data_IF_061143976197
#
_entry.id   IF_061143976197
#
_cell.length_a   1.000
_cell.length_b   1.000
_cell.length_c   1.000
_cell.angle_alpha   90.00
_cell.angle_beta   90.00
_cell.angle_gamma   90.00
#
_symmetry.space_group_name_H-M   'P 1'
#
loop_
_entity.id
_entity.type
_entity.pdbx_description
1 polymer ?
#
# COMPACT_ATOMS: atom_id res chain seq x y z
N UNK A 1 66.51 -38.13 11.72
CA UNK A 1 66.72 -36.34 11.88
C UNK A 1 65.18 -36.27 11.79
N UNK A 2 64.76 -35.48 12.79
CA UNK A 2 64.97 -33.85 13.40
C UNK A 2 64.00 -32.91 12.88
N UNK A 3 63.27 -32.47 13.79
CA UNK A 3 62.89 -31.73 14.72
C UNK A 3 60.89 -31.31 14.77
N UNK A 4 60.16 -31.70 16.03
CA UNK A 4 59.96 -30.80 16.92
C UNK A 4 58.67 -29.91 16.48
N UNK A 5 57.75 -29.56 17.30
CA UNK A 5 57.58 -29.88 18.97
C UNK A 5 56.00 -29.09 19.38
N UNK A 6 55.85 -30.06 20.26
CA UNK A 6 55.45 -29.56 21.74
C UNK A 6 54.45 -28.51 22.14
N UNK A 7 53.16 -28.75 22.81
CA UNK A 7 52.67 -29.10 23.95
C UNK A 7 51.18 -29.41 24.27
N UNK A 8 50.95 -30.02 25.02
CA UNK A 8 49.56 -30.51 25.33
C UNK A 8 49.80 -30.60 27.27
N UNK A 9 48.30 -30.18 28.15
CA UNK A 9 47.90 -30.38 29.32
C UNK A 9 48.11 -29.45 30.17
N UNK A 10 46.97 -29.76 31.56
CA UNK A 10 45.69 -30.02 31.68
C UNK A 10 44.69 -28.84 32.07
N UNK A 11 43.52 -29.71 32.47
CA UNK A 11 42.67 -28.71 33.43
C UNK A 11 42.68 -29.52 34.96
N UNK A 12 42.84 -28.27 36.07
CA UNK A 12 42.58 -29.32 37.30
C UNK A 12 41.64 -27.93 38.34
N UNK A 13 40.56 -28.94 39.41
CA UNK A 13 39.51 -28.22 39.81
C UNK A 13 39.69 -27.32 41.32
N UNK A 14 38.77 -26.53 41.12
CA UNK A 14 38.38 -26.74 43.03
C UNK A 14 37.60 -25.69 43.52
N UNK A 15 36.33 -25.77 44.22
CA UNK A 15 35.76 -25.54 45.53
C UNK A 15 35.16 -24.56 45.48
N UNK A 16 33.58 -23.96 45.73
CA UNK A 16 33.32 -23.54 46.84
C UNK A 16 33.41 -22.33 47.24
N UNK A 17 32.12 -21.21 47.47
CA UNK A 17 31.85 -20.58 48.76
C UNK A 17 30.40 -20.13 48.48
N UNK A 18 29.24 -20.35 49.62
CA UNK A 18 28.27 -19.85 49.80
C UNK A 18 28.24 -18.63 50.33
N UNK A 19 26.88 -17.96 50.43
CA UNK A 19 26.44 -16.80 50.89
C UNK A 19 25.29 -15.49 50.26
N UNK A 20 24.11 -15.94 50.85
CA UNK A 20 23.37 -14.92 51.34
C UNK A 20 22.93 -14.06 52.22
N UNK A 21 22.57 -13.29 52.94
CA UNK A 21 21.50 -13.50 53.58
C UNK A 21 20.40 -12.08 53.23
N UNK A 22 19.08 -12.25 53.13
CA UNK A 22 18.28 -11.59 54.28
C UNK A 22 17.88 -10.08 53.60
N UNK A 23 16.29 -10.11 53.27
CA UNK A 23 15.81 -8.85 53.32
C UNK A 23 15.80 -8.18 54.47
N UNK A 24 15.07 -6.84 54.60
CA UNK A 24 13.94 -6.77 55.58
C UNK A 24 12.71 -5.68 54.85
N UNK A 25 11.92 -5.77 55.38
CA UNK A 25 10.57 -4.64 54.92
C UNK A 25 10.48 -3.65 55.28
N UNK A 26 9.84 -2.54 54.01
CA UNK A 26 9.82 -1.17 55.27
C UNK A 26 8.34 -0.46 54.78
N UNK A 27 7.67 -0.13 55.26
CA UNK A 27 6.27 0.24 55.21
C UNK A 27 6.29 1.97 55.69
N UNK A 28 5.01 2.17 55.09
CA UNK A 28 4.66 3.60 55.67
C UNK A 28 5.32 4.45 54.14
N UNK A 29 3.88 5.46 54.08
CA UNK A 29 2.81 6.14 54.22
C UNK A 29 1.93 6.71 53.43
N UNK A 30 0.74 7.14 53.53
CA UNK A 30 0.09 8.17 52.63
C UNK A 30 0.15 9.21 53.32
N UNK A 31 0.00 9.81 51.91
CA UNK A 31 0.13 11.51 52.19
C UNK A 31 -0.84 11.84 50.99
N UNK A 32 -2.47 12.59 51.49
CA UNK A 32 -3.41 13.38 50.31
C UNK A 32 -2.97 14.74 50.21
N UNK A 33 -2.86 14.75 48.70
CA UNK A 33 -3.88 16.38 48.81
C UNK A 33 -4.01 16.45 47.28
N UNK A 34 -5.23 17.15 47.03
CA UNK A 34 -5.71 17.77 45.70
C UNK A 34 -5.48 18.91 45.48
N UNK A 35 -5.84 19.54 44.41
CA UNK A 35 -5.37 20.21 43.22
C UNK A 35 -4.93 21.64 43.58
N UNK A 36 -3.94 22.03 42.47
CA UNK A 36 -3.14 23.49 42.39
C UNK A 36 -4.08 24.02 40.90
N UNK A 37 -4.77 24.94 40.69
CA UNK A 37 -5.15 25.73 39.73
C UNK A 37 -4.57 26.80 40.02
N UNK A 38 -4.03 27.52 38.26
CA UNK A 38 -3.64 29.06 38.63
C UNK A 38 -3.51 29.19 37.12
N UNK A 39 -4.48 30.37 36.96
CA UNK A 39 -4.19 31.15 35.32
C UNK A 39 -3.16 31.69 35.65
N UNK A 40 -2.36 32.67 34.47
CA UNK A 40 -1.45 33.20 34.80
C UNK A 40 -2.15 33.74 33.02
N UNK A 41 -1.73 35.50 32.83
CA UNK A 41 -2.18 36.08 32.14
C UNK A 41 -0.83 36.72 31.15
N UNK A 42 -0.86 37.33 30.14
CA UNK A 42 -0.09 38.11 28.93
C UNK A 42 0.82 38.84 29.68
N UNK A 43 2.43 38.70 29.41
CA UNK A 43 3.05 40.13 29.06
C UNK A 43 3.79 39.59 27.22
N UNK A 44 3.66 40.42 26.66
CA UNK A 44 4.47 40.21 24.96
C UNK A 44 4.73 42.01 25.31
N UNK A 45 6.44 41.86 25.24
CA UNK A 45 6.84 43.09 25.34
C UNK A 45 7.49 43.66 23.58
N UNK A 46 7.15 44.95 23.85
CA UNK A 46 7.23 45.58 22.42
C UNK A 46 8.62 46.46 22.24
N UNK A 47 9.35 46.01 20.81
CA UNK A 47 10.27 47.52 20.46
C UNK A 47 10.05 46.90 18.95
N UNK A 48 9.60 48.21 18.43
CA UNK A 48 9.98 49.30 17.92
C UNK A 48 11.09 49.32 16.70
N UNK A 49 10.71 49.81 15.53
CA UNK A 49 10.79 50.87 14.33
C UNK A 49 11.96 50.03 13.47
N UNK A 50 11.96 50.68 12.38
CA UNK A 50 11.04 52.18 11.68
C UNK A 50 11.31 51.67 10.14
N UNK A 51 10.52 51.47 8.96
CA UNK A 51 10.52 52.70 8.16
C UNK A 51 9.37 53.27 7.26
N UNK A 52 8.64 53.91 7.86
CA UNK A 52 7.80 54.73 6.18
C UNK A 52 7.49 53.79 5.04
N UNK A 53 6.21 54.63 4.95
CA UNK A 53 5.72 55.11 3.23
C UNK A 53 4.23 54.35 2.50
N UNK A 54 3.35 54.81 2.97
CA UNK A 54 1.81 55.54 2.67
C UNK A 54 1.65 55.55 1.19
N UNK A 55 0.47 55.20 0.97
CA UNK A 55 -0.84 55.48 1.42
C UNK A 55 -1.96 55.48 0.07
N UNK A 56 -3.34 55.63 0.33
CA UNK A 56 -4.51 55.34 -0.43
C UNK A 56 -5.34 54.41 -0.04
N UNK A 57 -6.46 53.97 0.55
CA UNK A 57 -8.14 54.37 0.82
C UNK A 57 -8.85 53.41 -0.81
N UNK A 58 -9.56 53.07 -0.32
CA UNK A 58 -10.80 52.82 0.42
C UNK A 58 -11.48 51.46 0.24
N UNK A 59 -11.90 50.97 1.26
CA UNK A 59 -13.49 50.20 1.53
C UNK A 59 -14.33 50.26 0.69
N UNK A 60 -14.60 48.82 0.14
CA UNK A 60 -16.11 48.78 0.91
C UNK A 60 -16.63 47.36 0.37
N UNK A 61 -17.75 46.49 1.73
CA UNK A 61 -18.02 45.56 1.97
C UNK A 61 -18.72 45.02 0.58
N UNK A 62 -18.92 43.04 0.63
CA UNK A 62 -20.14 42.61 0.46
C UNK A 62 -20.40 41.37 1.38
N UNK A 63 -21.25 40.86 1.78
CA UNK A 63 -21.99 39.95 2.87
C UNK A 63 -22.04 38.61 1.72
N UNK A 64 -21.64 37.74 3.11
CA UNK A 64 -21.95 36.64 2.48
C UNK A 64 -23.55 36.10 3.06
N UNK A 65 -23.84 35.53 1.45
CA UNK A 65 -25.37 35.13 2.14
C UNK A 65 -25.38 33.50 2.31
N UNK A 66 -25.71 32.85 3.60
CA UNK A 66 -26.19 31.47 3.33
C UNK A 66 -27.62 31.24 3.08
N UNK A 67 -27.11 30.03 2.14
CA UNK A 67 -28.59 29.50 1.61
C UNK A 67 -29.21 28.33 2.30
N UNK A 68 -30.42 28.65 3.10
CA UNK A 68 -31.43 27.86 3.40
C UNK A 68 -31.62 26.86 2.86
N UNK A 69 -31.56 25.56 2.60
CA UNK A 69 -32.38 24.59 2.03
C UNK A 69 -33.79 24.49 2.72
N UNK A 70 -35.18 24.78 2.10
CA UNK A 70 -36.55 24.24 2.53
C UNK A 70 -36.80 23.25 2.17
N UNK A 71 -37.34 22.04 2.80
CA UNK A 71 -37.80 21.01 2.54
C UNK A 71 -39.43 21.81 2.12
N UNK A 72 -40.05 21.63 1.09
CA UNK A 72 -41.41 21.31 0.14
C UNK A 72 -41.92 20.23 0.20
N UNK A 73 -42.99 19.73 0.79
CA UNK A 73 -43.87 18.33 0.62
C UNK A 73 -44.77 18.33 -0.43
N UNK A 74 -44.33 17.86 -1.78
CA UNK A 74 -45.30 17.82 -2.84
C UNK A 74 -45.79 16.33 -3.59
N UNK A 75 -47.10 16.22 -3.07
CA UNK A 75 -47.62 15.17 -3.22
C UNK A 75 -47.86 14.94 -5.27
N UNK A 76 -47.87 13.37 -4.56
CA UNK A 76 -47.51 12.56 -6.38
C UNK A 76 -48.95 12.43 -7.11
N UNK A 77 -48.85 13.07 -8.07
CA UNK A 77 -50.24 13.50 -9.39
C UNK A 77 -49.80 12.20 -10.45
N UNK A 78 -50.63 11.32 -10.35
CA UNK A 78 -50.55 10.16 -11.49
C UNK A 78 -51.01 10.81 -12.66
N UNK A 79 -49.81 10.46 -13.73
CA UNK A 79 -50.24 11.50 -15.01
C UNK A 79 -50.83 10.19 -15.79
N UNK A 80 -52.13 10.08 -16.86
CA UNK A 80 -52.46 9.05 -17.59
C UNK A 80 -52.05 9.45 -19.12
N UNK A 81 -51.95 8.14 -20.08
CA UNK A 81 -50.92 8.44 -21.18
C UNK A 81 -51.74 9.19 -22.13
N UNK A 82 -51.44 10.15 -22.67
CA UNK A 82 -51.86 10.87 -24.35
C UNK A 82 -51.21 9.79 -25.26
N UNK A 83 -51.99 10.54 -26.66
CA UNK A 83 -51.87 10.28 -27.82
C UNK A 83 -50.35 10.35 -28.26
N UNK A 84 -50.19 9.86 -29.04
CA UNK A 84 -48.44 9.49 -30.04
C UNK A 84 -48.84 10.69 -31.10
N UNK A 85 -48.05 11.41 -31.69
CA UNK A 85 -47.82 12.28 -32.59
C UNK A 85 -46.20 11.90 -33.30
N UNK A 86 -47.10 10.93 -34.41
CA UNK A 86 -45.53 11.20 -35.10
C UNK A 86 -44.49 12.25 -35.35
N UNK A 87 -43.19 12.57 -35.01
CA UNK A 87 -41.98 13.58 -36.02
C UNK A 87 -41.04 12.37 -36.23
N UNK A 88 -40.80 12.64 -37.05
CA UNK A 88 -39.83 11.71 -37.81
C UNK A 88 -38.04 12.34 -36.79
N UNK A 89 -37.56 11.10 -36.95
CA UNK A 89 -36.30 10.75 -36.41
C UNK A 89 -35.17 10.89 -37.53
N UNK A 90 -34.78 11.72 -37.40
CA UNK A 90 -33.14 11.67 -38.24
C UNK A 90 -32.33 10.41 -37.87
N UNK A 91 -32.19 9.31 -39.26
CA UNK A 91 -31.11 8.15 -38.55
C UNK A 91 -29.79 8.33 -38.11
N UNK A 92 -29.41 8.19 -37.13
CA UNK A 92 -27.55 8.32 -37.04
C UNK A 92 -27.39 6.79 -37.86
N UNK A 93 -25.88 6.62 -38.34
CA UNK A 93 -25.91 5.39 -39.23
C UNK A 93 -25.25 4.56 -38.45
N UNK A 94 -25.82 3.28 -37.58
CA UNK A 94 -25.64 2.40 -36.97
C UNK A 94 -23.83 1.84 -37.43
N UNK A 95 -22.56 1.87 -36.78
CA UNK A 95 -21.77 1.63 -37.21
C UNK A 95 -21.63 0.24 -36.48
N UNK A 96 -21.80 -0.50 -37.34
CA UNK A 96 -21.89 -2.33 -36.46
C UNK A 96 -20.59 -2.95 -36.80
N UNK A 97 -19.46 -2.76 -35.81
CA UNK A 97 -18.10 -3.68 -35.51
C UNK A 97 -18.82 -4.48 -34.91
N UNK A 98 -18.67 -5.76 -35.67
CA UNK A 98 -19.09 -6.80 -35.17
C UNK A 98 -18.01 -7.45 -34.63
N UNK A 99 -17.32 -6.80 -33.38
CA UNK A 99 -16.31 -7.49 -32.88
C UNK A 99 -16.24 -9.24 -32.80
N UNK A 100 -15.65 -9.80 -33.22
CA UNK A 100 -15.40 -11.12 -33.97
C UNK A 100 -15.57 -11.95 -32.34
N UNK A 101 -16.16 -12.63 -32.39
CA UNK A 101 -16.82 -13.58 -31.13
C UNK A 101 -15.48 -14.81 -31.48
N UNK A 102 -14.31 -14.79 -30.63
CA UNK A 102 -13.24 -15.38 -30.77
C UNK A 102 -13.89 -16.94 -29.98
N UNK A 103 -14.19 -17.86 -30.82
CA UNK A 103 -14.84 -18.98 -30.71
C UNK A 103 -13.52 -19.56 -29.28
N UNK A 104 -13.52 -19.51 -27.66
CA UNK A 104 -12.90 -20.38 -27.24
C UNK A 104 -12.45 -21.69 -27.51
N UNK A 105 -11.37 -22.17 -28.27
CA UNK A 105 -10.65 -23.42 -28.55
C UNK A 105 -10.70 -23.90 -27.07
N UNK A 106 -11.50 -25.43 -27.37
CA UNK A 106 -11.64 -26.08 -26.39
C UNK A 106 -9.99 -26.55 -25.37
N UNK A 107 -10.33 -25.99 -24.39
CA UNK A 107 -8.94 -25.43 -23.85
C UNK A 107 -8.30 -26.94 -23.57
N UNK A 108 -6.77 -27.47 -23.67
CA UNK A 108 -6.24 -28.77 -22.85
C UNK A 108 -5.72 -28.51 -21.78
N UNK A 109 -5.76 -29.55 -20.71
CA UNK A 109 -5.40 -29.46 -19.61
C UNK A 109 -4.04 -29.42 -19.82
N UNK A 110 -2.98 -28.57 -19.15
CA UNK A 110 -1.35 -28.49 -19.23
C UNK A 110 -0.75 -30.06 -18.86
N UNK A 111 -0.18 -29.99 -20.61
CA UNK A 111 0.94 -31.36 -20.62
C UNK A 111 1.01 -31.74 -19.49
N UNK A 112 2.06 -31.34 -18.92
CA UNK A 112 2.84 -31.59 -17.70
C UNK A 112 2.36 -30.16 -16.23
N UNK A 113 1.86 -30.50 -15.28
CA UNK A 113 1.83 -29.46 -14.08
C UNK A 113 2.84 -29.09 -13.40
N UNK A 114 3.82 -30.19 -12.99
CA UNK A 114 5.05 -29.92 -12.81
C UNK A 114 5.89 -29.28 -13.38
N UNK A 115 6.04 -29.13 -14.70
CA UNK A 115 6.38 -28.39 -15.85
C UNK A 115 6.20 -27.48 -16.61
N UNK A 116 5.18 -26.70 -16.49
CA UNK A 116 4.28 -25.97 -17.39
C UNK A 116 5.19 -24.73 -18.83
N UNK A 117 4.57 -25.33 -19.50
CA UNK A 117 5.03 -24.45 -20.39
C UNK A 117 4.35 -23.05 -21.11
N UNK A 118 5.46 -22.44 -20.12
CA UNK A 118 4.85 -20.67 -20.13
C UNK A 118 4.93 -19.50 -21.52
N UNK A 119 3.86 -19.01 -21.81
CA UNK A 119 4.10 -17.95 -22.70
C UNK A 119 4.68 -17.31 -22.31
N UNK A 120 5.76 -16.07 -22.88
CA UNK A 120 5.94 -14.72 -22.81
C UNK A 120 4.54 -14.06 -22.81
N UNK A 121 4.22 -13.17 -21.47
CA UNK A 121 3.29 -12.51 -21.61
C UNK A 121 3.43 -10.92 -22.23
N UNK A 122 2.69 -10.44 -22.77
CA UNK A 122 3.23 -9.16 -23.61
C UNK A 122 4.05 -8.19 -22.90
N UNK A 123 5.11 -7.67 -23.98
CA UNK A 123 6.38 -7.14 -23.12
C UNK A 123 5.74 -5.67 -22.65
N UNK A 124 6.03 -4.84 -21.18
CA UNK A 124 5.76 -4.02 -20.95
C UNK A 124 6.03 -2.69 -21.75
N UNK A 125 6.73 -2.28 -23.04
CA UNK A 125 7.09 -1.46 -24.10
C UNK A 125 5.91 -1.47 -24.78
N UNK A 126 5.36 -2.67 -25.39
CA UNK A 126 4.49 -2.98 -26.49
C UNK A 126 3.28 -2.45 -25.18
N UNK A 127 2.86 -3.04 -24.27
CA UNK A 127 1.67 -2.24 -23.51
C UNK A 127 1.73 -1.03 -23.35
N UNK A 128 2.60 -0.39 -22.87
CA UNK A 128 3.05 1.12 -22.81
C UNK A 128 4.51 1.99 -23.00
N UNK A 129 3.84 2.44 -24.93
CA UNK A 129 4.45 3.25 -25.76
C UNK A 129 5.09 4.12 -24.51
N UNK A 130 6.42 5.09 -24.84
CA UNK A 130 7.04 6.08 -24.38
C UNK A 130 7.22 5.67 -22.78
N UNK A 131 6.89 4.60 -22.07
CA UNK A 131 7.03 4.26 -20.83
C UNK A 131 7.85 3.88 -19.92
N UNK A 132 8.43 3.84 -18.75
CA UNK A 132 9.74 3.43 -18.52
C UNK A 132 8.95 2.89 -16.88
N UNK A 133 9.39 1.65 -16.44
CA UNK A 133 9.27 1.48 -14.75
C UNK A 133 10.70 2.16 -14.36
N UNK A 134 9.90 2.73 -13.23
CA UNK A 134 11.13 3.55 -12.18
C UNK A 134 10.86 3.54 -10.79
N UNK A 135 11.60 3.19 -9.91
CA UNK A 135 11.73 3.38 -8.26
C UNK A 135 11.82 5.17 -7.77
N UNK A 136 10.78 4.80 -6.98
CA UNK A 136 11.31 6.16 -5.80
C UNK A 136 12.00 5.43 -4.57
N UNK A 137 12.86 6.02 -4.72
CA UNK A 137 13.88 5.45 -3.09
C UNK A 137 13.46 6.15 -1.64
N UNK A 138 12.84 5.64 -1.08
CA UNK A 138 12.35 5.93 0.48
C UNK A 138 13.20 5.61 1.74
N UNK A 139 13.97 6.37 2.47
CA UNK A 139 14.34 5.62 3.83
C UNK A 139 13.49 5.27 4.62
N UNK A 140 13.81 4.39 5.29
CA UNK A 140 12.34 3.77 6.13
C UNK A 140 13.30 4.13 7.54
N UNK A 141 13.16 5.06 7.93
CA UNK A 141 13.21 5.74 9.73
C UNK A 141 13.81 4.80 10.59
N UNK A 142 13.35 3.78 11.04
CA UNK A 142 13.96 2.88 11.78
C UNK A 142 15.08 2.12 11.27
N UNK A 143 15.34 1.96 10.90
CA UNK A 143 16.34 0.58 10.02
C UNK A 143 17.45 1.49 9.42
N UNK A 144 17.04 2.66 8.97
CA UNK A 144 17.80 3.43 7.57
C UNK A 144 17.68 2.69 6.39
N UNK A 145 16.96 1.23 5.99
CA UNK A 145 16.81 0.77 4.74
C UNK A 145 16.55 1.61 3.62
N UNK A 146 16.73 1.35 2.56
CA UNK A 146 16.03 2.03 1.44
C UNK A 146 14.97 0.97 0.82
N UNK A 147 13.44 1.49 0.52
CA UNK A 147 12.88 1.13 0.43
C UNK A 147 12.53 1.75 -1.23
N UNK A 148 12.41 0.27 -2.29
CA UNK A 148 12.07 0.95 -3.84
C UNK A 148 10.83 0.87 -3.93
N UNK A 149 9.96 1.71 -3.98
CA UNK A 149 8.68 1.82 -4.39
C UNK A 149 8.15 2.23 -5.72
N UNK A 150 7.78 1.21 -6.68
CA UNK A 150 7.67 1.04 -7.72
C UNK A 150 6.50 2.65 -8.65
N UNK A 151 6.66 2.85 -9.74
CA UNK A 151 5.70 4.07 -10.45
C UNK A 151 6.52 3.22 -11.90
N UNK A 152 5.45 4.28 -12.47
CA UNK A 152 5.75 4.25 -14.50
C UNK A 152 5.83 5.60 -14.47
N UNK A 153 6.74 5.77 -15.25
CA UNK A 153 6.73 7.23 -15.66
C UNK A 153 6.85 7.20 -17.36
N UNK A 154 5.55 8.11 -17.66
CA UNK A 154 5.31 8.68 -19.23
C UNK A 154 6.23 9.33 -19.97
N UNK A 155 7.09 9.39 -20.67
CA UNK A 155 7.69 10.61 -21.52
C UNK A 155 6.82 11.22 -22.51
N UNK A 156 6.60 12.46 -21.85
CA UNK A 156 6.02 13.36 -22.79
C UNK A 156 6.72 14.47 -24.06
N UNK A 157 6.19 14.51 -25.22
CA UNK A 157 6.69 15.05 -26.17
C UNK A 157 7.40 16.77 -25.79
N UNK A 158 6.36 17.09 -24.51
CA UNK A 158 6.45 18.69 -24.03
C UNK A 158 8.29 18.60 -23.43
N UNK A 159 8.99 19.71 -23.90
CA UNK A 159 10.22 19.94 -23.20
C UNK A 159 9.76 21.25 -22.10
N UNK A 160 8.84 21.61 -22.10
CA UNK A 160 8.56 22.73 -20.89
C UNK A 160 9.26 22.05 -19.82
N UNK A 161 9.68 23.08 -18.65
CA UNK A 161 10.66 22.04 -17.36
C UNK A 161 8.97 22.04 -16.24
N UNK A 162 9.43 20.88 -15.91
CA UNK A 162 8.02 20.32 -15.10
C UNK A 162 6.86 19.70 -16.18
N UNK A 163 7.04 19.54 -17.20
CA UNK A 163 5.85 18.62 -17.82
C UNK A 163 6.64 17.73 -18.70
N UNK A 164 8.12 17.59 -18.95
CA UNK A 164 8.96 16.33 -19.68
C UNK A 164 8.15 15.00 -19.39
N UNK A 165 7.25 14.64 -18.36
CA UNK A 165 6.72 13.39 -17.97
C UNK A 165 5.68 13.88 -16.66
N UNK A 166 5.19 12.13 -17.41
CA UNK A 166 3.74 11.94 -16.24
C UNK A 166 4.09 11.25 -15.06
N UNK A 167 4.08 11.13 -14.02
CA UNK A 167 4.39 9.84 -13.01
C UNK A 167 2.63 8.87 -12.93
N UNK A 168 2.72 7.81 -13.03
CA UNK A 168 1.53 7.18 -12.86
C UNK A 168 1.62 5.87 -11.89
N UNK A 169 0.56 5.42 -11.14
CA UNK A 169 0.41 4.41 -10.31
C UNK A 169 0.98 2.92 -11.24
N UNK A 170 1.81 2.26 -10.54
CA UNK A 170 2.11 0.71 -11.92
C UNK A 170 1.97 -0.01 -10.87
N UNK A 171 1.44 -1.45 -11.16
CA UNK A 171 0.84 -3.18 -10.55
C UNK A 171 1.81 -4.10 -11.50
N UNK A 172 2.34 -3.59 -12.19
CA UNK A 172 3.15 -4.77 -13.56
C UNK A 172 3.87 -5.46 -12.29
N UNK A 173 4.64 -5.06 -11.40
CA UNK A 173 5.59 -5.77 -10.75
C UNK A 173 6.90 -5.86 -11.47
N UNK A 174 7.69 -6.95 -10.81
CA UNK A 174 9.26 -7.23 -11.67
C UNK A 174 8.75 -7.56 -13.22
N UNK A 175 9.84 -7.14 -14.21
CA UNK A 175 9.77 -7.02 -15.51
C UNK A 175 10.75 -8.37 -15.42
N UNK A 176 10.45 -9.33 -16.83
CA UNK A 176 11.47 -10.48 -17.27
C UNK A 176 11.62 -11.39 -16.22
N UNK A 177 10.83 -11.85 -15.27
CA UNK A 177 11.13 -12.67 -14.38
C UNK A 177 10.49 -14.04 -15.41
N UNK A 178 11.16 -15.45 -15.06
CA UNK A 178 11.02 -16.69 -15.21
C UNK A 178 9.84 -16.89 -14.14
N UNK A 179 8.37 -17.18 -14.81
CA UNK A 179 7.55 -17.87 -13.75
C UNK A 179 7.95 -19.49 -13.39
N UNK A 180 8.84 -19.91 -13.30
CA UNK A 180 9.43 -20.84 -13.16
C UNK A 180 10.38 -21.01 -12.16
N UNK A 181 10.83 -19.97 -11.85
CA UNK A 181 11.94 -19.59 -10.77
C UNK A 181 10.89 -18.57 -9.88
N UNK A 182 10.06 -17.90 -10.25
CA UNK A 182 9.13 -16.94 -9.03
C UNK A 182 9.90 -15.67 -9.03
N UNK A 183 9.24 -14.95 -8.43
CA UNK A 183 9.79 -13.55 -8.40
C UNK A 183 10.31 -13.07 -7.53
N UNK A 184 11.36 -11.92 -7.17
CA UNK A 184 12.17 -12.09 -6.02
C UNK A 184 11.58 -11.09 -4.73
N UNK A 185 11.67 -12.31 -3.60
CA UNK A 185 11.58 -12.09 -2.25
C UNK A 185 11.81 -10.35 -1.39
N UNK A 186 11.31 -9.70 -1.96
CA UNK A 186 11.06 -8.40 -2.42
C UNK A 186 11.06 -8.16 -0.18
N UNK A 187 10.08 -8.78 0.40
CA UNK A 187 10.03 -8.69 2.29
C UNK A 187 10.61 -9.57 3.14
N UNK A 188 11.20 -10.56 1.99
CA UNK A 188 11.52 -11.59 2.65
C UNK A 188 12.12 -10.84 4.62
N UNK A 189 13.66 -9.93 3.88
CA UNK A 189 14.33 -9.91 5.42
C UNK A 189 13.77 -8.80 6.26
N UNK A 190 12.49 -8.22 6.14
CA UNK A 190 11.17 -7.21 6.75
C UNK A 190 10.69 -8.25 7.05
N UNK A 191 9.94 -9.30 7.12
CA UNK A 191 9.42 -9.94 7.75
C UNK A 191 10.15 -11.18 8.79
N UNK A 192 11.18 -10.96 8.59
CA UNK A 192 12.47 -11.95 9.30
C UNK A 192 12.89 -11.15 10.30
N UNK A 193 13.67 -9.64 10.47
CA UNK A 193 14.11 -9.14 11.26
C UNK A 193 12.72 -9.07 12.58
N UNK A 194 11.71 -8.83 12.10
CA UNK A 194 10.41 -8.28 13.19
C UNK A 194 9.68 -9.19 13.66
N UNK A 195 10.26 -10.62 13.40
CA UNK A 195 9.60 -11.83 14.06
C UNK A 195 10.70 -12.11 15.20
N UNK A 196 11.93 -11.40 15.13
CA UNK A 196 12.91 -11.68 16.20
C UNK A 196 13.00 -10.81 16.93
N UNK A 197 12.00 -9.25 16.71
CA UNK A 197 12.15 -8.32 17.57
C UNK A 197 10.92 -8.12 18.43
N UNK A 198 9.79 -9.34 18.36
CA UNK A 198 8.73 -8.87 18.76
C UNK A 198 8.91 -10.08 20.10
N UNK A 199 9.86 -11.41 20.35
CA UNK A 199 10.47 -12.28 21.47
C UNK A 199 8.86 -12.87 20.80
N UNK A 200 7.97 -12.67 20.24
CA UNK A 200 6.76 -13.56 19.78
C UNK A 200 7.32 -15.01 18.86
N UNK A 201 7.12 -16.45 19.40
CA UNK A 201 7.65 -16.92 19.16
C UNK A 201 7.33 -17.45 17.57
N UNK A 202 7.55 -18.49 16.23
CA UNK A 202 7.70 -18.46 15.53
C UNK A 202 6.11 -18.81 14.89
N UNK A 203 5.29 -18.63 15.88
CA UNK A 203 3.72 -18.75 15.60
C UNK A 203 2.67 -17.87 15.62
N UNK A 204 3.43 -16.39 16.58
CA UNK A 204 2.15 -15.45 16.80
C UNK A 204 1.65 -15.26 15.70
N UNK A 205 0.70 -14.82 14.93
CA UNK A 205 -0.10 -14.10 14.05
C UNK A 205 -0.14 -12.77 13.78
N UNK A 206 1.21 -11.94 13.87
CA UNK A 206 1.31 -10.86 13.74
C UNK A 206 0.47 -10.23 12.40
N UNK A 207 -0.42 -9.46 12.74
CA UNK A 207 -1.08 -8.50 11.40
C UNK A 207 -0.55 -7.27 11.38
N UNK A 208 -0.77 -6.34 10.49
CA UNK A 208 -0.37 -4.90 9.96
C UNK A 208 -1.44 -3.74 11.11
N UNK A 209 -2.25 -4.07 11.44
CA UNK A 209 -3.09 -4.08 12.37
C UNK A 209 -2.74 -3.78 13.98
N UNK A 210 -1.94 -5.08 13.99
CA UNK A 210 -1.61 -5.08 15.83
C UNK A 210 0.32 -4.07 15.66
N UNK A 211 0.66 -3.90 14.85
CA UNK A 211 1.72 -3.22 14.13
C UNK A 211 1.20 -1.74 14.64
N UNK A 212 0.13 -1.33 13.73
CA UNK A 212 -0.42 -0.12 14.19
C UNK A 212 -1.10 0.46 15.26
N UNK A 213 -1.56 -0.48 15.76
CA UNK A 213 -2.21 -0.10 17.34
C UNK A 213 -1.18 -0.17 18.20
N UNK A 214 0.14 -0.52 18.48
CA UNK A 214 1.05 -0.40 18.85
C UNK A 214 1.71 0.76 18.85
N UNK A 215 1.53 1.89 17.82
CA UNK A 215 2.47 3.27 17.30
C UNK A 215 3.61 2.76 16.35
N UNK A 216 3.72 1.28 15.82
CA UNK A 216 4.91 1.24 14.99
C UNK A 216 4.47 1.32 13.78
N UNK A 217 5.42 1.85 13.32
CA UNK A 217 5.29 2.21 11.35
C UNK A 217 6.13 0.95 10.87
N UNK A 218 5.88 0.05 10.03
CA UNK A 218 6.63 -0.88 9.58
C UNK A 218 6.75 -0.83 7.83
N UNK A 219 8.25 -1.25 7.57
CA UNK A 219 8.20 -1.43 5.91
C UNK A 219 7.34 -1.33 5.04
N UNK A 220 6.34 -1.79 5.93
CA UNK A 220 4.86 -2.02 4.43
C UNK A 220 3.64 -0.64 4.77
N UNK A 221 3.63 -0.28 5.86
CA UNK A 221 3.65 1.60 5.73
C UNK A 221 3.85 1.92 5.53
N UNK A 222 5.64 2.57 5.69
CA UNK A 222 6.07 3.43 4.95
C UNK A 222 6.03 3.12 3.33
N UNK A 223 5.73 1.78 2.63
CA UNK A 223 6.34 1.54 0.70
C UNK A 223 5.04 2.17 0.51
N UNK A 224 3.70 2.09 1.44
CA UNK A 224 1.95 2.01 0.60
C UNK A 224 2.06 3.84 0.76
N UNK A 225 2.73 4.39 1.66
CA UNK A 225 2.47 5.48 2.28
C UNK A 225 3.19 6.47 1.09
N UNK A 226 4.51 6.52 0.92
CA UNK A 226 5.07 7.05 -0.66
C UNK A 226 4.46 6.32 -1.96
N UNK A 227 3.84 5.04 -2.08
CA UNK A 227 2.92 4.68 -3.13
C UNK A 227 1.89 5.62 -3.46
N UNK A 228 1.36 6.36 -2.23
CA UNK A 228 -0.35 6.91 -2.48
C UNK A 228 0.06 8.20 -2.08
N UNK A 229 1.39 8.46 -2.02
CA UNK A 229 2.05 10.00 -1.30
C UNK A 229 1.31 10.71 -0.62
N UNK A 230 1.53 9.80 0.33
CA UNK A 230 1.01 10.40 2.19
C UNK A 230 2.54 10.19 3.46
N UNK A 231 1.88 10.68 4.69
CA UNK A 231 2.60 10.05 5.21
C UNK A 231 2.47 9.04 5.67
N UNK A 232 3.73 8.19 6.31
CA UNK A 232 3.51 7.23 6.91
C UNK A 232 2.72 6.81 8.41
N UNK A 233 2.56 7.68 9.41
CA UNK A 233 1.68 8.43 10.18
C UNK A 233 0.39 8.08 9.68
N UNK A 234 0.42 8.76 9.24
CA UNK A 234 -1.24 9.07 8.15
C UNK A 234 -1.67 7.68 8.33
N UNK A 235 -1.16 6.50 7.16
CA UNK A 235 -1.29 5.15 7.11
C UNK A 235 -1.32 4.37 8.48
N UNK A 236 -0.61 4.33 9.02
CA UNK A 236 -0.87 3.79 10.27
C UNK A 236 -2.19 3.93 10.99
N UNK A 237 -2.15 5.40 11.30
CA UNK A 237 -3.12 5.54 11.91
C UNK A 237 -4.54 5.08 11.04
N UNK A 238 -4.86 5.03 9.88
CA UNK A 238 -5.99 4.44 9.20
C UNK A 238 -6.23 2.97 9.35
N UNK A 239 -4.85 2.44 9.50
CA UNK A 239 -4.50 1.14 9.40
C UNK A 239 -5.15 0.69 11.01
N UNK A 240 -4.70 1.27 12.13
CA UNK A 240 -5.09 1.15 13.39
C UNK A 240 -6.98 1.36 14.09
N UNK A 241 -7.05 1.92 13.25
CA UNK A 241 -8.68 2.05 12.99
C UNK A 241 -9.45 1.20 12.52
N UNK A 242 -8.78 0.18 11.87
CA UNK A 242 -9.56 -0.58 10.82
C UNK A 242 -10.01 0.10 9.49
N UNK A 243 -10.15 1.65 9.05
CA UNK A 243 -10.61 2.09 7.99
C UNK A 243 -9.75 1.72 6.96
N UNK A 244 -8.62 1.27 7.33
CA UNK A 244 -7.71 1.12 5.96
C UNK A 244 -6.91 -0.49 6.23
N UNK A 245 -6.58 -1.51 4.89
CA UNK A 245 -6.27 -2.70 5.57
C UNK A 245 -4.68 -2.70 4.68
N UNK A 246 -3.74 -3.73 5.19
CA UNK A 246 -2.58 -3.72 4.10
C UNK A 246 -3.17 -6.01 4.25
N UNK A 247 -3.68 -6.13 2.73
CA UNK A 247 -3.50 -7.40 2.83
C UNK A 247 -1.88 -8.25 2.36
N UNK A 248 -1.34 -8.26 3.93
CA UNK A 248 0.33 -9.15 2.90
C UNK A 248 0.44 -9.91 4.06
N UNK A 249 0.16 -11.58 3.73
CA UNK A 249 1.05 -12.54 4.63
C UNK A 249 1.80 -12.29 4.95
N UNK A 250 2.53 -13.00 5.99
CA UNK A 250 3.85 -13.22 5.77
C UNK A 250 4.87 -14.16 4.75
N UNK A 251 3.71 -15.37 4.50
CA UNK A 251 4.15 -15.94 3.80
C UNK A 251 4.38 -15.93 2.36
N UNK A 252 3.92 -14.55 1.90
CA UNK A 252 3.79 -13.65 0.29
C UNK A 252 4.89 -12.67 0.71
N UNK A 253 6.47 -13.02 0.84
CA UNK A 253 7.73 -12.18 0.54
C UNK A 253 7.52 -11.50 -0.81
N UNK A 254 7.21 -12.02 -1.51
CA UNK A 254 7.32 -11.40 -3.13
C UNK A 254 6.30 -10.21 -3.34
N UNK A 255 5.42 -9.95 -2.74
CA UNK A 255 4.28 -9.25 -2.82
C UNK A 255 4.84 -7.58 -2.85
N UNK A 256 4.79 -6.72 -3.77
CA UNK A 256 4.71 -5.25 -3.50
C UNK A 256 3.01 -4.93 -2.67
N UNK A 257 3.90 -3.78 -1.41
CA UNK A 257 2.63 -3.87 -0.75
C UNK A 257 2.03 -2.19 -1.19
N UNK A 258 0.38 -2.91 -0.98
CA UNK A 258 -0.57 -1.35 -1.04
C UNK A 258 -1.53 -1.92 -0.50
N UNK A 259 -2.25 -0.75 0.19
CA UNK A 259 -3.09 -0.32 0.67
C UNK A 259 -4.74 -0.25 0.15
N UNK A 260 -5.59 -0.98 0.97
CA UNK A 260 -6.79 -0.38 0.24
C UNK A 260 -7.86 0.14 1.61
N UNK A 261 -8.37 1.51 1.34
CA UNK A 261 -9.24 2.32 2.60
C UNK A 261 -9.59 3.53 1.85
N UNK A 262 -10.89 4.14 2.50
CA UNK A 262 -11.44 4.94 1.38
C UNK A 262 -10.61 6.02 1.21
N UNK A 263 -9.60 6.76 2.26
CA UNK A 263 -8.91 7.94 2.05
C UNK A 263 -7.91 7.63 0.89
N UNK A 264 -7.41 6.72 0.26
CA UNK A 264 -6.37 6.06 -0.46
C UNK A 264 -7.13 6.33 -1.99
N UNK A 265 -6.15 6.05 -3.23
CA UNK A 265 -6.41 5.66 -4.52
C UNK A 265 -7.45 4.29 -4.48
N UNK A 266 -8.80 4.40 -5.31
CA UNK A 266 -9.52 3.07 -5.27
C UNK A 266 -8.89 1.84 -6.06
N UNK A 267 -9.00 1.55 -5.27
CA UNK A 267 -8.24 -0.15 -5.83
C UNK A 267 -9.21 -1.06 -6.60
N UNK A 268 -8.88 -2.02 -7.79
CA UNK A 268 -9.38 -3.07 -8.73
C UNK A 268 -8.86 -4.20 -7.80
N UNK A 269 -10.07 -5.44 -8.41
CA UNK A 269 -9.38 -6.61 -8.33
C UNK A 269 -9.58 -7.50 -9.38
N UNK A 270 -9.04 -8.15 -10.30
CA UNK A 270 -9.28 -9.13 -10.86
C UNK A 270 -9.37 -10.38 -10.54
N UNK A 271 -10.31 -11.08 -11.35
CA UNK A 271 -10.61 -12.39 -10.87
C UNK A 271 -10.09 -13.49 -11.84
N UNK A 272 -9.30 -14.42 -11.40
CA UNK A 272 -8.72 -15.60 -12.52
C UNK A 272 -9.36 -16.78 -11.62
N UNK A 273 -8.82 -18.06 -12.06
CA UNK A 273 -9.26 -19.37 -12.02
C UNK A 273 -9.93 -20.27 -12.74
N UNK A 274 -9.35 -21.02 -12.63
CA UNK A 274 -9.68 -22.48 -13.36
C UNK A 274 -11.20 -23.21 -13.51
N UNK A 275 -11.44 -23.76 -14.17
CA UNK A 275 -12.45 -24.63 -13.87
C UNK A 275 -12.50 -25.93 -14.53
N UNK A 276 -13.25 -26.87 -13.83
CA UNK A 276 -13.49 -28.20 -14.36
C UNK A 276 -13.56 -28.53 -15.63
N UNK A 277 -14.23 -27.77 -16.94
CA UNK A 277 -14.13 -27.55 -18.06
C UNK A 277 -13.19 -26.23 -19.09
N UNK A 278 -12.60 -25.96 -17.87
CA UNK A 278 -12.04 -25.07 -18.68
C UNK A 278 -10.68 -24.43 -18.07
N UNK A 279 -9.41 -23.90 -18.85
CA UNK A 279 -8.03 -23.37 -18.35
C UNK A 279 -6.66 -24.42 -18.10
N UNK A 280 -5.38 -23.97 -17.92
CA UNK A 280 -4.83 -24.76 -17.19
C UNK A 280 -3.73 -23.68 -16.42
N UNK A 281 -2.78 -23.96 -16.19
CA UNK A 281 -1.82 -23.41 -15.30
C UNK A 281 -1.42 -22.40 -16.20
N UNK A 282 -0.63 -22.78 -17.16
CA UNK A 282 0.24 -21.44 -18.12
C UNK A 282 -0.70 -20.11 -18.66
N UNK A 283 -2.07 -20.64 -18.70
CA UNK A 283 -2.92 -19.58 -18.73
C UNK A 283 -3.49 -18.84 -17.99
N UNK A 284 -3.39 -19.51 -16.90
CA UNK A 284 -3.76 -18.79 -15.40
C UNK A 284 -2.55 -17.85 -14.91
N UNK A 285 -1.45 -18.36 -15.28
CA UNK A 285 -0.11 -17.31 -15.15
C UNK A 285 0.06 -16.07 -15.94
N UNK A 286 -0.65 -16.74 -17.13
CA UNK A 286 -0.74 -15.33 -17.76
C UNK A 286 -1.45 -14.29 -17.53
N UNK A 287 -2.95 -15.11 -17.35
CA UNK A 287 -4.38 -14.18 -16.95
C UNK A 287 -3.81 -13.05 -15.57
N UNK A 288 -3.24 -13.81 -14.78
CA UNK A 288 -2.21 -13.54 -13.65
C UNK A 288 -1.58 -11.83 -14.01
N UNK A 289 -0.28 -12.13 -15.04
CA UNK A 289 0.69 -11.29 -15.61
C UNK A 289 -0.15 -10.04 -16.43
N UNK A 290 -1.33 -10.59 -17.29
CA UNK A 290 -2.24 -9.34 -17.73
C UNK A 290 -2.39 -8.57 -16.97
N UNK A 291 -2.94 -9.24 -15.81
CA UNK A 291 -4.11 -8.57 -14.79
C UNK A 291 -3.21 -7.42 -14.85
N UNK A 292 -2.17 -7.83 -14.22
CA UNK A 292 -1.73 -6.61 -13.45
C UNK A 292 -0.95 -5.97 -14.13
N UNK A 293 -1.03 -6.12 -15.27
CA UNK A 293 0.29 -5.57 -16.51
C UNK A 293 -0.89 -4.34 -16.68
N UNK A 294 -2.19 -4.58 -16.81
CA UNK A 294 -3.09 -3.23 -17.20
C UNK A 294 -3.75 -2.82 -15.99
N UNK A 295 -3.21 -2.83 -14.86
CA UNK A 295 -3.58 -1.93 -13.77
C UNK A 295 -4.29 -2.67 -12.45
N UNK A 296 -4.70 -3.99 -12.50
CA UNK A 296 -4.79 -4.98 -11.51
C UNK A 296 -4.55 -4.59 -10.01
N UNK A 297 -4.36 -4.14 -9.01
CA UNK A 297 -3.61 -4.21 -7.76
C UNK A 297 -4.15 -5.18 -6.64
N UNK A 298 -5.45 -6.08 -7.52
CA UNK A 298 -5.24 -7.47 -6.02
C UNK A 298 -6.01 -8.98 -7.71
N UNK A 299 -5.60 -9.34 -7.06
CA UNK A 299 -6.13 -10.81 -8.11
C UNK A 299 -6.49 -11.66 -6.82
N UNK A 300 -7.79 -12.20 -7.37
CA UNK A 300 -8.26 -13.43 -6.45
C UNK A 300 -8.29 -14.58 -7.62
N UNK A 301 -7.79 -15.96 -6.76
CA UNK A 301 -7.41 -17.34 -7.79
C UNK A 301 -8.94 -17.72 -7.28
N UNK A 302 -9.91 -17.86 -8.14
CA UNK A 302 -11.06 -18.72 -8.11
C UNK A 302 -11.35 -20.09 -8.18
N UNK A 303 -10.51 -20.72 -9.08
CA UNK A 303 -10.09 -21.58 -9.61
C UNK A 303 -11.42 -23.55 -8.92
N UNK A 304 -11.96 -23.53 -9.81
CA UNK A 304 -12.94 -24.45 -9.12
C UNK A 304 -12.45 -26.09 -9.82
N UNK A 305 -11.66 -26.27 -10.35
CA UNK A 305 -11.22 -27.99 -10.90
C UNK A 305 -9.55 -27.60 -11.36
#
# INVERSE_FOLDING_TARGET
MALGSFQTLPWSSLRHSKGTPLCPVGFLGRADRAPFTRNFASEAVCSSSSVLGAGLLAISSLLATRATVRRSSGTLRRCKPGSRNSQSATTIPEIQESVPVVQQQPVRPSSDPYNPNFRSAAQFAEAYPSSEKMYHEVSYEPTGEVLQVPFRRVHLTDKTPGFEHLDLYDTSGPLGCDPRHGIPKLRAQWVAARSDQLGEGSGAAVTQMHYAKRGLITQEMAFVAAREGMEPEFVRSEVARGRAVIPLNRNHPEAEPMIIGRKFKVKINANIGNSAVASNIEEEVEKLQWSCLWGADNIMDLSTG
#
